data_IF_040054753867
#
_entry.id   IF_040054753867
#
_cell.length_a   1.000
_cell.length_b   1.000
_cell.length_c   1.000
_cell.angle_alpha   90.00
_cell.angle_beta   90.00
_cell.angle_gamma   90.00
#
_symmetry.space_group_name_H-M   'P 1'
#
loop_
_entity.id
_entity.type
_entity.pdbx_description
1 polymer ?
#
# COMPACT_ATOMS: atom_id res chain seq x y z
N UNK A 1 -20.56 27.63 -0.83
CA UNK A 1 -19.53 27.10 -1.61
C UNK A 1 -19.40 25.48 -1.45
N UNK A 2 -20.05 24.71 -1.88
CA UNK A 2 -19.59 23.34 -1.76
C UNK A 2 -17.76 22.98 -2.28
N UNK A 3 -17.19 22.99 -1.09
CA UNK A 3 -15.56 22.96 -1.19
C UNK A 3 -15.85 21.28 -1.82
N UNK A 4 -16.05 20.87 -2.98
CA UNK A 4 -15.68 19.60 -3.57
C UNK A 4 -14.16 19.48 -3.69
N UNK A 5 -13.63 19.26 -2.99
CA UNK A 5 -11.83 18.82 -2.60
C UNK A 5 -11.57 17.81 -4.01
N UNK A 6 -11.54 18.67 -4.44
CA UNK A 6 -10.79 17.80 -6.21
C UNK A 6 -9.88 17.23 -5.43
N UNK A 7 -9.66 15.76 -5.60
CA UNK A 7 -8.18 15.21 -4.40
C UNK A 7 -7.58 15.48 -5.44
N UNK A 8 -6.36 16.18 -5.05
CA UNK A 8 -5.33 16.83 -5.23
C UNK A 8 -4.23 15.62 -6.15
N UNK A 9 -3.78 15.77 -7.21
CA UNK A 9 -3.12 14.32 -8.05
C UNK A 9 -1.79 14.71 -6.87
N UNK A 10 -1.39 15.37 -6.45
CA UNK A 10 -0.05 15.61 -5.18
C UNK A 10 -0.28 14.28 -4.40
N UNK A 11 -1.87 14.37 -3.88
CA UNK A 11 -2.44 13.87 -2.49
C UNK A 11 -2.12 11.93 -2.93
N UNK A 12 -2.69 11.97 -4.38
CA UNK A 12 -3.07 10.52 -5.08
C UNK A 12 -1.52 10.24 -5.56
N UNK A 13 -0.24 10.83 -5.91
CA UNK A 13 1.04 10.87 -6.57
C UNK A 13 1.41 9.89 -4.85
N UNK A 14 1.64 10.46 -4.35
CA UNK A 14 2.02 10.06 -2.89
C UNK A 14 1.92 8.93 -2.20
N UNK A 15 0.34 8.48 -2.73
CA UNK A 15 -0.21 6.85 -2.09
C UNK A 15 0.56 6.16 -2.99
N UNK A 16 1.10 6.63 -4.32
CA UNK A 16 0.90 5.82 -5.35
C UNK A 16 2.50 5.44 -4.74
N UNK A 17 3.31 6.22 -4.52
CA UNK A 17 4.57 5.92 -3.98
C UNK A 17 4.61 5.46 -2.91
N UNK A 18 3.80 5.49 -1.87
CA UNK A 18 3.63 4.55 -0.75
C UNK A 18 3.44 3.36 -0.57
N UNK A 19 2.63 2.72 -2.08
CA UNK A 19 2.16 1.46 -2.57
C UNK A 19 3.60 0.74 -2.60
N UNK A 20 4.37 1.68 -3.65
CA UNK A 20 5.44 1.27 -4.28
C UNK A 20 6.59 0.61 -2.91
N UNK A 21 6.95 1.93 -1.91
CA UNK A 21 7.75 1.52 -1.12
C UNK A 21 7.03 0.44 0.06
N UNK A 22 6.19 0.27 0.04
CA UNK A 22 5.64 -0.73 0.93
C UNK A 22 5.74 -2.49 0.32
N UNK A 23 5.37 -2.49 -1.01
CA UNK A 23 6.00 -2.97 -1.90
C UNK A 23 7.56 -3.65 -1.85
N UNK A 24 8.01 -2.82 -2.23
CA UNK A 24 9.55 -3.15 -2.49
C UNK A 24 10.17 -3.78 -0.39
N UNK A 25 9.42 -2.89 0.98
CA UNK A 25 9.85 -2.89 1.75
C UNK A 25 9.26 -4.39 2.48
N UNK A 26 8.18 -4.61 2.06
CA UNK A 26 7.84 -6.82 2.02
C UNK A 26 8.89 -7.57 1.14
N UNK A 27 9.12 -6.99 0.15
CA UNK A 27 9.79 -8.09 -0.33
C UNK A 27 11.40 -8.39 0.53
N UNK A 28 11.70 -6.69 0.56
CA UNK A 28 13.25 -7.03 0.92
C UNK A 28 13.30 -8.13 2.62
N UNK A 29 12.16 -7.85 3.13
CA UNK A 29 11.68 -8.52 4.84
C UNK A 29 11.35 -9.79 4.24
N UNK A 30 10.91 -10.15 3.67
CA UNK A 30 10.26 -11.66 2.71
C UNK A 30 11.95 -12.40 2.34
N UNK A 31 12.65 -11.63 2.02
CA UNK A 31 14.33 -12.56 1.64
C UNK A 31 14.54 -11.93 2.78
N UNK A 32 14.53 -11.50 3.93
CA UNK A 32 15.92 -11.27 4.89
C UNK A 32 15.15 -12.51 5.55
N UNK A 33 13.79 -13.18 6.01
CA UNK A 33 12.91 -13.76 6.67
C UNK A 33 14.05 -15.26 6.27
N UNK A 34 14.29 -15.48 4.87
CA UNK A 34 14.30 -16.52 4.45
C UNK A 34 15.55 -17.34 4.47
N UNK A 35 16.91 -16.06 5.28
CA UNK A 35 18.11 -15.96 5.36
C UNK A 35 18.32 -15.87 6.79
N UNK A 36 17.33 -15.79 7.88
CA UNK A 36 17.79 -15.38 9.17
C UNK A 36 17.91 -16.46 10.08
N UNK A 37 18.51 -16.84 10.96
CA UNK A 37 18.77 -17.56 11.90
C UNK A 37 18.65 -17.40 13.45
N UNK A 38 18.87 -15.99 13.94
CA UNK A 38 18.21 -15.43 14.84
C UNK A 38 16.96 -15.20 15.13
N UNK A 39 16.61 -16.10 16.27
CA UNK A 39 14.69 -16.34 16.80
C UNK A 39 14.68 -14.84 17.16
N UNK A 40 15.28 -13.91 17.20
CA UNK A 40 14.25 -12.31 17.77
C UNK A 40 14.40 -11.68 16.73
N UNK A 41 15.93 -11.25 15.96
CA UNK A 41 15.33 -11.27 14.53
C UNK A 41 14.24 -11.48 13.62
N UNK A 42 13.98 -12.57 13.51
CA UNK A 42 13.17 -13.49 13.32
C UNK A 42 11.81 -13.27 13.51
N UNK A 43 11.52 -12.97 14.75
CA UNK A 43 10.12 -12.28 15.71
C UNK A 43 10.19 -11.11 15.15
N UNK A 44 11.29 -9.67 15.11
CA UNK A 44 10.66 -8.83 14.64
C UNK A 44 10.47 -8.62 13.09
N UNK A 45 10.91 -9.29 12.56
CA UNK A 45 10.89 -9.07 11.06
C UNK A 45 9.50 -9.59 10.32
N UNK A 46 8.68 -10.47 11.43
CA UNK A 46 7.61 -11.04 11.62
C UNK A 46 6.33 -10.10 11.77
N UNK A 47 6.60 -9.18 12.86
CA UNK A 47 5.87 -8.26 13.43
C UNK A 47 5.69 -7.10 12.18
N UNK A 48 6.93 -6.42 11.62
CA UNK A 48 7.13 -5.79 10.70
C UNK A 48 6.19 -6.61 9.48
N UNK A 49 6.54 -7.60 8.61
CA UNK A 49 5.45 -7.78 7.49
C UNK A 49 3.95 -8.28 7.97
N UNK A 50 3.61 -8.36 9.38
CA UNK A 50 2.29 -8.01 9.47
C UNK A 50 1.90 -6.64 9.62
N UNK A 51 3.08 -5.57 10.45
CA UNK A 51 2.42 -4.17 10.24
C UNK A 51 2.43 -3.55 8.39
N UNK A 52 3.30 -4.38 8.18
CA UNK A 52 3.03 -3.99 6.48
C UNK A 52 1.66 -4.58 5.44
N UNK A 53 1.98 -5.60 6.38
CA UNK A 53 0.42 -5.90 5.17
C UNK A 53 -1.22 -5.29 5.80
N UNK A 54 -0.82 -4.92 7.57
CA UNK A 54 -2.16 -4.04 8.23
C UNK A 54 -2.35 -2.68 7.52
N UNK A 55 -1.09 -2.41 6.54
CA UNK A 55 -0.99 -0.96 6.16
C UNK A 55 -1.40 -1.21 4.41
N UNK A 56 -1.37 -2.27 4.40
CA UNK A 56 -1.62 -2.40 2.69
C UNK A 56 -3.40 -2.23 3.08
N UNK A 57 -3.71 -2.89 3.44
CA UNK A 57 -5.29 -3.06 3.72
C UNK A 57 -6.09 -1.84 4.09
N UNK A 58 -5.11 -1.05 4.96
CA UNK A 58 -5.49 0.78 5.31
C UNK A 58 -5.42 1.52 3.95
N UNK A 59 -4.59 1.00 2.38
CA UNK A 59 -4.11 2.26 1.82
C UNK A 59 -5.07 1.65 1.19
N UNK A 60 -5.73 0.71 1.04
CA UNK A 60 -7.15 -0.09 -0.44
C UNK A 60 -8.06 0.52 0.53
N UNK A 61 -8.32 0.40 1.45
CA UNK A 61 -9.86 1.43 2.45
C UNK A 61 -9.91 2.87 1.93
N UNK A 62 -8.62 3.34 1.78
CA UNK A 62 -8.24 4.42 1.48
C UNK A 62 -8.56 5.08 -0.33
N UNK A 63 -7.88 4.04 -0.92
CA UNK A 63 -8.32 4.02 -2.51
C UNK A 63 -9.82 3.86 -2.64
N UNK A 64 -10.55 3.05 -1.82
CA UNK A 64 -11.81 3.03 -2.29
C UNK A 64 -12.80 3.92 -1.75
N UNK A 65 -11.99 4.51 -0.72
CA UNK A 65 -13.15 5.85 -0.56
C UNK A 65 -12.86 7.22 -1.53
N UNK A 66 -11.83 6.59 -2.11
CA UNK A 66 -11.65 7.98 -3.44
C UNK A 66 -12.71 7.48 -4.38
N UNK A 67 -13.08 6.17 -4.59
CA UNK A 67 -13.93 5.76 -5.65
C UNK A 67 -15.61 6.11 -5.18
N UNK A 68 -15.39 6.03 -3.86
CA UNK A 68 -16.79 6.32 -3.39
C UNK A 68 -17.51 7.97 -3.41
N UNK A 69 -16.63 8.76 -3.23
CA UNK A 69 -16.30 10.45 -3.47
C UNK A 69 -16.80 10.73 -4.71
N UNK A 70 -17.34 10.03 -6.02
CA UNK A 70 -16.80 10.78 -7.23
C UNK A 70 -18.07 9.99 -8.38
N UNK A 71 -18.48 10.98 -8.79
CA UNK A 71 -19.22 10.13 -9.74
C UNK A 71 -18.73 10.12 -10.93
N UNK A 72 -17.39 10.41 -11.30
CA UNK A 72 -16.34 10.34 -12.34
C UNK A 72 -15.18 9.96 -11.77
N UNK A 73 -14.66 8.65 -11.90
CA UNK A 73 -13.07 8.42 -11.43
C UNK A 73 -12.18 9.05 -12.07
N UNK A 74 -11.01 9.94 -12.13
CA UNK A 74 -10.15 10.61 -12.53
C UNK A 74 -9.09 9.31 -12.64
N UNK A 75 -8.47 9.60 -13.62
CA UNK A 75 -7.42 8.51 -13.97
C UNK A 75 -6.36 8.23 -12.77
N UNK A 76 -5.96 8.98 -12.19
CA UNK A 76 -5.12 8.90 -11.13
C UNK A 76 -5.67 8.19 -10.14
N UNK A 77 -7.07 8.47 -9.95
CA UNK A 77 -7.87 7.40 -9.07
C UNK A 77 -8.00 5.98 -9.30
N UNK A 78 -7.78 5.73 -10.75
CA UNK A 78 -7.94 4.56 -11.17
C UNK A 78 -6.25 3.75 -10.95
N UNK A 79 -5.57 4.57 -11.10
CA UNK A 79 -4.21 4.24 -11.01
C UNK A 79 -3.68 3.71 -9.65
N UNK A 80 -4.08 4.36 -8.37
CA UNK A 80 -4.24 3.99 -6.98
C UNK A 80 -4.43 2.90 -6.58
N UNK A 81 -6.09 2.82 -6.99
CA UNK A 81 -6.77 1.56 -7.34
C UNK A 81 -6.51 0.33 -7.77
N UNK A 82 -5.50 0.34 -9.08
CA UNK A 82 -4.98 -1.04 -9.16
C UNK A 82 -3.83 -0.95 -8.86
N UNK A 83 -2.76 -0.11 -8.41
CA UNK A 83 -1.74 -0.47 -7.32
C UNK A 83 -2.14 -1.25 -6.02
N UNK A 84 -2.81 -0.51 -5.24
CA UNK A 84 -3.53 -0.96 -4.01
C UNK A 84 -4.26 -2.30 -4.29
N UNK A 85 -4.21 -2.83 -5.11
CA UNK A 85 -5.33 -4.41 -5.89
C UNK A 85 -4.21 -5.49 -5.66
N UNK A 86 -2.99 -4.74 -6.10
CA UNK A 86 -1.82 -5.44 -6.65
C UNK A 86 -1.49 -6.68 -5.17
N UNK A 87 -1.14 -7.58 -5.15
CA UNK A 87 -1.08 -8.46 -3.81
C UNK A 87 -0.19 -8.56 -3.55
N UNK A 88 0.88 -8.31 -2.31
CA UNK A 88 2.49 -8.19 -1.81
C UNK A 88 3.12 -9.34 -2.19
N UNK A 89 2.40 -10.57 -2.33
CA UNK A 89 3.01 -11.61 -2.28
C UNK A 89 3.88 -11.46 -3.69
N UNK A 90 5.31 -11.77 -4.17
CA UNK A 90 6.02 -12.60 -4.97
C UNK A 90 5.21 -13.91 -5.30
N UNK A 91 4.62 -14.06 -6.53
CA UNK A 91 4.07 -15.75 -6.81
C UNK A 91 5.89 -16.39 -6.84
N UNK A 92 5.79 -17.62 -6.03
CA UNK A 92 7.04 -17.94 -5.65
C UNK A 92 6.97 -19.04 -7.08
#
# INVERSE_FOLDING_TARGET
>A
MRNTLQTSDSLISSLCREVDQLRFRYTSIVNSLDCCHDKNLKKRLSQELFLLTKRQSELKNIAKSFSLKSTTLGLSTLLLLELCRRPLKVAA
#
